data_IF_955473306670
#
_entry.id   IF_955473306670
#
_cell.length_a   1.000
_cell.length_b   1.000
_cell.length_c   1.000
_cell.angle_alpha   90.00
_cell.angle_beta   90.00
_cell.angle_gamma   90.00
#
_symmetry.space_group_name_H-M   'P 1'
#
loop_
_entity.id
_entity.type
_entity.pdbx_description
1 polymer ?
#
# COMPACT_ATOMS: atom_id res chain seq x y z
N UNK A 1 -27.25 32.39 1.96
CA UNK A 1 -27.06 31.31 1.43
C UNK A 1 -25.84 31.18 1.57
N UNK A 2 -25.61 29.78 1.90
CA UNK A 2 -24.51 28.73 2.18
C UNK A 2 -24.33 28.12 0.84
N UNK A 3 -23.06 28.80 0.11
CA UNK A 3 -22.62 27.95 -1.13
C UNK A 3 -22.76 26.70 -0.58
N UNK A 4 -23.80 25.78 -1.75
CA UNK A 4 -23.73 24.36 -2.12
C UNK A 4 -22.11 24.14 -2.64
N UNK A 5 -20.91 23.68 -2.17
CA UNK A 5 -20.00 22.91 -2.27
C UNK A 5 -20.30 21.47 -2.93
N UNK A 6 -19.87 21.89 -4.18
CA UNK A 6 -20.31 20.68 -5.13
C UNK A 6 -19.13 19.61 -4.92
N UNK A 7 -19.55 18.36 -3.62
CA UNK A 7 -18.65 17.93 -3.16
C UNK A 7 -18.71 16.35 -4.04
N UNK A 8 -19.77 15.99 -4.84
CA UNK A 8 -19.96 14.95 -5.61
C UNK A 8 -20.57 13.95 -3.88
N UNK A 9 -20.49 14.42 -3.00
CA UNK A 9 -21.44 13.52 -2.16
C UNK A 9 -22.55 14.09 -1.39
N UNK A 10 -23.73 13.15 -1.15
CA UNK A 10 -25.40 13.90 -0.87
C UNK A 10 -24.90 14.80 0.59
N UNK A 11 -25.68 15.39 0.73
CA UNK A 11 -26.19 15.98 1.90
C UNK A 11 -26.14 15.16 3.83
N UNK A 12 -26.61 13.82 3.14
CA UNK A 12 -26.64 13.10 4.26
C UNK A 12 -25.76 11.73 4.48
N UNK A 13 -24.56 12.17 3.59
CA UNK A 13 -23.54 11.00 3.30
C UNK A 13 -22.54 11.24 4.73
N UNK A 14 -22.60 12.37 5.84
CA UNK A 14 -22.05 12.58 6.47
C UNK A 14 -22.75 11.70 8.09
N UNK A 15 -23.90 11.94 7.99
CA UNK A 15 -24.94 11.22 8.97
C UNK A 15 -25.16 10.04 8.53
N UNK A 16 -25.08 9.84 7.20
CA UNK A 16 -24.76 8.19 6.50
C UNK A 16 -23.72 6.85 7.23
N UNK A 17 -22.98 7.99 7.11
CA UNK A 17 -21.38 7.79 7.95
C UNK A 17 -21.39 7.34 9.84
N UNK A 18 -22.04 8.37 9.88
CA UNK A 18 -21.96 8.04 11.53
C UNK A 18 -23.04 7.30 12.13
N UNK A 19 -24.10 6.68 10.88
CA UNK A 19 -25.44 5.86 11.54
C UNK A 19 -24.91 4.36 11.17
N UNK A 20 -23.98 4.13 10.19
CA UNK A 20 -22.76 3.40 9.94
C UNK A 20 -21.84 2.90 11.13
N UNK A 21 -20.93 3.64 11.39
CA UNK A 21 -20.08 3.28 12.69
C UNK A 21 -20.91 2.70 13.85
N UNK A 22 -22.29 3.73 14.43
CA UNK A 22 -22.98 2.87 15.34
C UNK A 22 -23.30 1.90 15.33
N UNK A 23 -23.66 1.18 14.22
CA UNK A 23 -24.50 -0.03 13.93
C UNK A 23 -23.31 -0.76 13.93
N UNK A 24 -22.04 -0.69 13.47
CA UNK A 24 -20.61 -1.19 13.34
C UNK A 24 -20.40 -1.23 14.55
N UNK A 25 -20.04 -0.40 15.77
CA UNK A 25 -19.76 -0.46 17.37
C UNK A 25 -20.72 -1.54 17.51
N UNK A 26 -21.68 -1.31 17.58
CA UNK A 26 -23.00 -2.06 18.38
C UNK A 26 -22.37 -3.83 18.21
N UNK A 27 -22.99 -3.90 16.63
CA UNK A 27 -22.27 -5.69 16.19
C UNK A 27 -21.07 -6.32 17.11
N UNK A 28 -19.79 -5.51 16.75
CA UNK A 28 -18.60 -5.24 17.30
C UNK A 28 -18.36 -5.52 18.80
N UNK A 29 -19.37 -4.69 19.57
CA UNK A 29 -19.45 -5.12 20.99
C UNK A 29 -20.52 -6.33 21.69
N UNK A 30 -21.44 -6.11 21.06
CA UNK A 30 -22.32 -7.28 21.19
C UNK A 30 -21.39 -9.24 20.93
N UNK A 31 -20.92 -8.94 19.68
CA UNK A 31 -20.06 -9.94 19.43
C UNK A 31 -19.48 -10.17 20.27
N UNK A 32 -18.22 -9.22 20.86
CA UNK A 32 -17.57 -9.00 22.14
C UNK A 32 -17.97 -9.96 23.54
N UNK A 33 -19.54 -9.21 23.55
CA UNK A 33 -20.06 -9.63 24.98
C UNK A 33 -20.39 -10.69 25.12
N UNK A 34 -20.67 -11.56 24.04
CA UNK A 34 -21.16 -13.33 23.79
C UNK A 34 -19.84 -13.96 24.27
N UNK A 35 -18.63 -13.14 24.36
CA UNK A 35 -17.28 -13.91 24.49
C UNK A 35 -17.56 -14.90 25.56
N UNK A 36 -16.70 -15.48 25.99
CA UNK A 36 -16.25 -15.80 27.32
C UNK A 36 -15.17 -15.32 28.40
N UNK A 37 -15.33 -14.91 29.41
CA UNK A 37 -14.62 -14.12 29.99
C UNK A 37 -14.27 -14.50 31.03
N UNK A 38 -14.53 -16.12 31.15
CA UNK A 38 -13.89 -17.38 32.39
C UNK A 38 -12.76 -18.34 31.82
N UNK A 39 -11.98 -17.21 30.22
CA UNK A 39 -10.49 -17.40 30.14
C UNK A 39 -9.35 -17.61 31.10
N UNK A 40 -8.30 -18.37 30.71
CA UNK A 40 -7.27 -18.51 31.91
C UNK A 40 -6.06 -17.59 31.26
N UNK A 41 -6.33 -16.06 32.03
CA UNK A 41 -5.30 -15.32 31.41
C UNK A 41 -3.95 -15.92 32.07
N UNK A 42 -3.13 -15.11 30.85
CA UNK A 42 -1.29 -15.52 30.73
C UNK A 42 -1.26 -16.60 30.79
N UNK A 43 -1.99 -17.80 30.03
CA UNK A 43 -2.04 -18.79 29.80
C UNK A 43 -2.11 -18.81 28.14
N UNK A 44 -2.20 -20.46 27.63
CA UNK A 44 -2.22 -20.23 25.89
C UNK A 44 -3.22 -19.83 25.65
N UNK A 45 -4.59 -19.79 26.47
CA UNK A 45 -5.94 -19.38 26.27
C UNK A 45 -6.04 -17.94 26.14
N UNK A 46 -4.54 -17.23 25.85
CA UNK A 46 -4.59 -15.43 25.90
C UNK A 46 -4.25 -15.55 24.49
N UNK A 47 -3.44 -16.44 23.74
CA UNK A 47 -2.64 -16.79 22.29
C UNK A 47 -3.57 -16.52 21.17
N UNK A 48 -3.21 -16.40 20.52
CA UNK A 48 -3.92 -16.48 18.80
C UNK A 48 -3.53 -17.63 18.87
N UNK A 49 -4.71 -18.29 18.00
CA UNK A 49 -4.45 -19.81 17.67
C UNK A 49 -3.71 -19.77 16.33
N UNK A 50 -2.42 -20.21 16.86
CA UNK A 50 -1.38 -20.78 15.45
C UNK A 50 -1.04 -22.16 15.24
N UNK A 51 -2.29 -22.93 15.14
CA UNK A 51 -2.13 -24.55 15.13
C UNK A 51 -1.59 -25.39 15.93
N UNK A 52 -1.82 -25.11 17.26
CA UNK A 52 -0.49 -25.83 18.00
C UNK A 52 0.34 -25.31 18.09
N UNK A 53 1.52 -24.65 17.04
CA UNK A 53 2.93 -24.05 17.26
C UNK A 53 2.71 -23.23 18.21
N UNK A 54 4.08 -22.87 18.92
CA UNK A 54 4.41 -21.48 19.64
C UNK A 54 4.35 -20.50 18.81
N UNK A 55 3.44 -19.36 19.40
CA UNK A 55 2.73 -17.77 18.70
C UNK A 55 4.55 -17.29 18.43
N UNK A 56 5.40 -16.83 17.32
CA UNK A 56 6.52 -15.85 17.19
C UNK A 56 6.12 -14.47 18.03
N UNK A 57 6.92 -14.21 18.88
CA UNK A 57 6.67 -12.75 19.83
C UNK A 57 6.57 -11.81 18.82
N UNK A 58 6.89 -11.80 17.77
CA UNK A 58 7.13 -10.45 16.54
C UNK A 58 6.01 -10.65 15.61
N UNK A 59 5.53 -12.09 15.43
CA UNK A 59 4.55 -12.07 14.59
C UNK A 59 5.51 -12.11 12.60
N UNK A 60 7.03 -11.82 12.90
CA UNK A 60 7.33 -11.84 10.91
C UNK A 60 7.42 -13.13 10.52
N UNK A 61 6.95 -13.89 11.66
CA UNK A 61 7.19 -15.38 10.84
C UNK A 61 5.22 -15.72 10.68
N UNK A 62 4.39 -15.22 11.11
CA UNK A 62 3.19 -15.69 10.88
C UNK A 62 2.37 -14.50 10.06
N UNK A 63 3.13 -13.47 9.12
CA UNK A 63 2.97 -12.83 8.46
C UNK A 63 3.37 -12.98 7.12
N UNK A 64 2.49 -12.98 5.91
CA UNK A 64 3.41 -12.45 4.33
C UNK A 64 3.55 -11.29 4.65
N UNK A 65 4.71 -10.42 4.78
CA UNK A 65 5.67 -9.13 4.46
C UNK A 65 5.05 -8.82 3.43
N UNK A 66 4.38 -7.13 3.59
CA UNK A 66 3.43 -6.54 2.73
C UNK A 66 4.62 -6.23 1.63
N UNK A 67 6.10 -6.54 2.02
CA UNK A 67 7.14 -6.47 0.65
C UNK A 67 6.74 -7.44 -0.29
N UNK A 68 6.27 -8.45 0.19
CA UNK A 68 6.12 -10.11 -0.85
C UNK A 68 4.86 -9.11 -2.05
N UNK A 69 3.60 -8.54 -1.63
CA UNK A 69 2.31 -8.05 -1.91
C UNK A 69 2.62 -8.13 -3.52
N UNK A 70 3.85 -7.14 -4.19
CA UNK A 70 4.17 -6.91 -5.18
C UNK A 70 5.12 -7.67 -5.79
N UNK A 71 5.69 -8.47 -4.86
CA UNK A 71 7.08 -8.96 -5.23
C UNK A 71 7.19 -9.59 -6.91
N UNK A 72 6.12 -10.25 -7.79
CA UNK A 72 6.13 -10.87 -9.09
C UNK A 72 6.38 -9.36 -9.89
N UNK A 73 5.49 -8.26 -9.62
CA UNK A 73 5.86 -6.99 -10.47
C UNK A 73 6.91 -6.30 -10.18
N UNK A 74 7.71 -6.40 -9.04
CA UNK A 74 8.74 -5.52 -8.26
C UNK A 74 10.25 -6.28 -9.45
N UNK A 75 10.08 -7.70 -9.29
CA UNK A 75 10.85 -8.53 -9.88
C UNK A 75 11.02 -8.24 -11.64
N UNK A 76 9.79 -8.37 -12.05
CA UNK A 76 9.44 -7.97 -13.49
C UNK A 76 9.95 -6.86 -14.03
N UNK A 77 9.80 -5.77 -13.27
CA UNK A 77 10.57 -4.27 -13.68
C UNK A 77 12.11 -4.47 -13.17
N UNK A 78 12.48 -5.15 -12.33
CA UNK A 78 13.86 -5.38 -12.06
C UNK A 78 14.90 -4.68 -13.17
N UNK A 79 14.97 -5.58 -14.32
CA UNK A 79 15.47 -5.03 -15.82
C UNK A 79 15.31 -3.35 -15.75
N UNK A 80 14.57 -3.17 -16.25
CA UNK A 80 14.11 -1.71 -16.59
C UNK A 80 14.85 -1.15 -15.76
N UNK A 81 14.26 -0.79 -14.49
CA UNK A 81 14.68 -0.27 -13.28
C UNK A 81 16.41 -0.49 -12.93
N UNK A 82 17.05 -1.51 -13.59
CA UNK A 82 18.37 -1.25 -13.36
C UNK A 82 19.05 -0.57 -14.33
N UNK A 83 18.50 -0.93 -15.53
CA UNK A 83 19.11 -0.28 -17.03
C UNK A 83 18.58 1.27 -17.13
N UNK A 84 17.85 1.75 -16.22
CA UNK A 84 17.27 3.80 -16.20
C UNK A 84 18.41 3.69 -15.19
N UNK A 85 18.54 3.15 -13.77
CA UNK A 85 19.35 4.07 -13.21
C UNK A 85 21.19 3.57 -13.31
N UNK A 86 21.24 2.86 -14.21
CA UNK A 86 22.76 2.73 -14.92
C UNK A 86 22.93 3.75 -16.07
N UNK A 87 21.75 4.47 -16.46
CA UNK A 87 22.41 5.70 -17.20
C UNK A 87 22.14 6.31 -16.41
N UNK A 88 22.16 6.73 -15.19
CA UNK A 88 22.29 8.22 -14.08
C UNK A 88 23.78 8.13 -13.78
N UNK A 89 24.58 8.31 -14.47
CA UNK A 89 25.99 8.00 -13.66
C UNK A 89 26.91 8.52 -12.60
N UNK A 90 26.13 10.04 -12.75
CA UNK A 90 26.41 11.65 -12.08
C UNK A 90 27.49 12.09 -12.63
N UNK A 91 28.21 11.57 -14.15
CA UNK A 91 29.24 12.14 -14.73
C UNK A 91 28.54 13.25 -15.58
N UNK A 92 28.96 14.51 -15.31
CA UNK A 92 28.86 15.73 -16.58
C UNK A 92 29.13 15.30 -18.46
N UNK A 93 29.65 14.03 -18.05
CA UNK A 93 30.45 13.70 -19.98
C UNK A 93 29.05 13.04 -20.71
N UNK A 94 28.93 12.08 -19.62
CA UNK A 94 27.49 11.20 -19.88
C UNK A 94 26.16 11.53 -20.31
N UNK A 95 25.71 13.20 -19.27
CA UNK A 95 24.97 13.46 -19.39
C UNK A 95 24.59 14.46 -20.99
N UNK A 96 26.40 15.08 -20.81
CA UNK A 96 26.33 16.26 -22.54
C UNK A 96 26.04 15.27 -23.55
N UNK A 97 26.70 13.75 -23.35
CA UNK A 97 26.28 12.85 -24.21
C UNK A 97 25.09 12.26 -24.81
N UNK A 98 24.26 12.32 -23.73
CA UNK A 98 22.52 11.93 -23.85
C UNK A 98 22.26 13.40 -24.60
N UNK A 99 22.50 14.54 -23.92
CA UNK A 99 22.01 15.67 -24.58
C UNK A 99 22.37 15.76 -26.34
N UNK A 100 23.86 15.78 -26.62
CA UNK A 100 23.93 15.32 -27.76
C UNK A 100 23.21 14.54 -28.81
N UNK A 101 23.14 13.07 -28.35
CA UNK A 101 22.40 12.21 -28.90
C UNK A 101 20.71 12.85 -29.34
N UNK A 102 20.51 13.31 -28.01
CA UNK A 102 18.60 13.40 -28.58
C UNK A 102 19.09 14.70 -29.21
N UNK A 103 19.59 16.08 -29.06
CA UNK A 103 19.53 16.96 -30.70
C UNK A 103 19.43 16.68 -31.90
N UNK A 104 20.61 15.28 -31.92
CA UNK A 104 20.70 14.77 -33.28
C UNK A 104 19.79 14.13 -33.85
N UNK A 105 19.22 13.28 -32.75
CA UNK A 105 17.94 12.28 -33.14
C UNK A 105 16.37 13.35 -33.68
N UNK A 106 16.37 14.09 -32.59
CA UNK A 106 15.43 15.54 -32.98
C UNK A 106 15.24 16.26 -34.70
N UNK A 107 16.89 16.27 -34.92
CA UNK A 107 17.71 17.20 -36.03
C UNK A 107 17.10 16.02 -37.17
N UNK A 108 17.38 14.85 -37.11
CA UNK A 108 16.69 13.79 -38.20
C UNK A 108 15.50 13.67 -38.43
N UNK A 109 14.58 13.66 -37.31
CA UNK A 109 12.88 13.79 -37.58
C UNK A 109 12.53 14.94 -38.35
N UNK A 110 12.79 16.15 -38.05
CA UNK A 110 13.41 17.15 -37.96
C UNK A 110 13.12 17.77 -39.55
N UNK A 111 14.45 17.59 -40.07
CA UNK A 111 14.92 17.14 -41.47
C UNK A 111 14.59 15.61 -42.60
N UNK A 112 13.62 14.69 -42.05
CA UNK A 112 13.20 14.03 -42.99
C UNK A 112 12.10 13.94 -42.72
N UNK A 113 10.93 14.55 -41.75
CA UNK A 113 9.63 14.87 -42.06
C UNK A 113 9.50 16.43 -43.10
#
# INVERSE_FOLDING_TARGET
MWGKVYTGFGYWDASAWILFFFIAAFFTLWLRSQGRSDYKKGTDQDEIYWSGNEVPEDGEDITVPASSAYWGFRKALEPFYKGLLGMHTGIATDIVGYYVIAVAFLAVFILLV
#
